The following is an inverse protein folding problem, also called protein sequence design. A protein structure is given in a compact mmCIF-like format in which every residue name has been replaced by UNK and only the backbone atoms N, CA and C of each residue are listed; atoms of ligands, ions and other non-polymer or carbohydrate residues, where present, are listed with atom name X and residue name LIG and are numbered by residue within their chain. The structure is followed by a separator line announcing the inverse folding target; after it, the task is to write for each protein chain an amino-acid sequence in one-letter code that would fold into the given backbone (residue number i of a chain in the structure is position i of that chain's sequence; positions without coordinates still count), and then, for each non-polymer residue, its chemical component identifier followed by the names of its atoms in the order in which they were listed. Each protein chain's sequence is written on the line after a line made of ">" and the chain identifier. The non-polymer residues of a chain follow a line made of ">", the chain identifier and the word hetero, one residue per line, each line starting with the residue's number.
data_IF_578612466647
#
_entry.id   IF_578612466647
#
_cell.length_a   1.000
_cell.length_b   1.000
_cell.length_c   1.000
_cell.angle_alpha   90.00
_cell.angle_beta   90.00
_cell.angle_gamma   90.00
#
_symmetry.space_group_name_H-M   'P 1'
#
loop_
_entity.id
_entity.type
_entity.pdbx_description
1 polymer ?
#
# COMPACT_ATOMS: atom_id res chain seq x y z
N UNK A 1 -45.78 -17.92 -9.32
CA UNK A 1 -43.96 -17.95 -10.57
C UNK A 1 -43.34 -16.80 -9.90
N UNK A 2 -43.24 -16.41 -9.10
CA UNK A 2 -42.21 -15.01 -8.48
C UNK A 2 -42.03 -16.15 -7.55
N UNK A 3 -42.98 -16.67 -6.33
CA UNK A 3 -42.55 -17.14 -5.10
C UNK A 3 -41.57 -18.47 -5.00
N UNK A 4 -41.83 -19.27 -6.39
CA UNK A 4 -40.83 -20.70 -6.74
C UNK A 4 -39.32 -20.21 -7.25
N UNK A 5 -39.22 -19.06 -8.13
CA UNK A 5 -37.87 -18.60 -8.40
C UNK A 5 -36.82 -18.05 -7.17
N UNK A 6 -38.37 -17.60 -6.50
CA UNK A 6 -37.21 -17.01 -4.80
C UNK A 6 -37.04 -17.74 -4.12
N UNK A 7 -37.55 -19.05 -3.83
CA UNK A 7 -37.25 -20.17 -3.09
C UNK A 7 -35.66 -20.87 -3.71
N UNK A 8 -36.15 -20.71 -4.96
CA UNK A 8 -35.35 -21.68 -5.55
C UNK A 8 -33.51 -20.95 -5.62
N UNK A 9 -33.64 -19.77 -5.43
CA UNK A 9 -32.69 -18.67 -5.48
C UNK A 9 -31.82 -18.35 -3.85
N UNK A 10 -32.92 -18.36 -3.13
CA UNK A 10 -32.42 -18.62 -1.65
C UNK A 10 -31.48 -20.57 -1.25
N UNK A 11 -32.51 -20.93 -1.61
CA UNK A 11 -32.07 -22.52 -1.77
C UNK A 11 -30.66 -22.56 -2.35
N UNK A 12 -30.41 -21.77 -3.76
CA UNK A 12 -29.18 -22.27 -4.33
C UNK A 12 -27.92 -21.06 -3.74
N UNK A 13 -28.46 -20.04 -2.74
CA UNK A 13 -27.38 -19.38 -1.44
C UNK A 13 -27.13 -19.95 -0.35
N UNK A 14 -27.85 -21.09 0.06
CA UNK A 14 -27.45 -21.99 0.90
C UNK A 14 -26.68 -23.18 0.61
N UNK A 15 -27.18 -23.56 -0.89
CA UNK A 15 -26.32 -24.82 -1.20
C UNK A 15 -24.78 -24.49 -1.60
N UNK A 16 -24.36 -22.97 -1.80
CA UNK A 16 -22.87 -22.75 -2.22
C UNK A 16 -22.41 -22.88 -0.69
N UNK A 17 -21.42 -23.62 -0.68
CA UNK A 17 -20.43 -24.29 0.33
C UNK A 17 -19.86 -22.69 0.51
N UNK A 18 -20.18 -22.45 1.97
CA UNK A 18 -19.12 -21.08 2.01
C UNK A 18 -17.95 -21.24 2.58
N UNK A 19 -17.17 -20.75 1.84
CA UNK A 19 -15.94 -21.44 1.56
C UNK A 19 -15.33 -20.43 3.11
N UNK A 20 -14.15 -20.35 3.83
CA UNK A 20 -13.73 -19.28 4.91
C UNK A 20 -14.07 -18.77 4.54
N UNK A 21 -14.42 -16.85 5.24
CA UNK A 21 -14.34 -15.81 4.98
C UNK A 21 -13.71 -15.17 4.91
N UNK A 22 -12.39 -15.43 4.93
CA UNK A 22 -10.59 -15.50 4.69
C UNK A 22 -10.02 -16.21 3.86
N UNK A 23 -10.40 -16.74 2.31
CA UNK A 23 -10.24 -17.60 1.67
C UNK A 23 -9.27 -16.80 0.96
N UNK A 24 -9.93 -15.89 0.35
CA UNK A 24 -9.47 -14.76 -0.51
C UNK A 24 -9.49 -13.32 -0.37
N UNK A 25 -8.91 -12.49 0.53
CA UNK A 25 -9.23 -11.61 0.68
C UNK A 25 -8.56 -10.48 -0.08
N UNK A 26 -9.44 -9.19 0.29
CA UNK A 26 -9.12 -8.02 -0.36
C UNK A 26 -8.55 -6.62 -0.05
N UNK A 27 -7.44 -6.75 -0.16
CA UNK A 27 -7.26 -5.24 1.06
C UNK A 27 -6.97 -3.87 0.27
N UNK A 28 -7.38 -2.83 0.44
CA UNK A 28 -7.48 -1.96 0.20
C UNK A 28 -6.71 -0.68 0.76
N UNK A 29 -6.18 -0.02 -0.40
CA UNK A 29 -5.32 1.42 0.35
C UNK A 29 -6.64 2.05 -0.07
N UNK A 30 -7.28 3.13 1.22
CA UNK A 30 -8.36 3.83 0.78
C UNK A 30 -7.95 4.93 0.48
N UNK A 31 -6.96 5.35 1.11
CA UNK A 31 -6.54 7.15 0.72
C UNK A 31 -5.36 7.00 -0.55
N UNK A 32 -5.18 6.36 -1.08
CA UNK A 32 -3.96 6.33 -2.44
C UNK A 32 -5.49 6.00 -3.57
N UNK A 33 -6.02 4.88 -3.07
CA UNK A 33 -7.14 4.63 -4.21
C UNK A 33 -7.88 5.96 -4.70
N UNK A 34 -9.03 6.95 -2.88
CA UNK A 34 -8.96 7.94 -2.96
C UNK A 34 -8.89 9.56 -4.23
N UNK A 35 -8.06 9.55 -3.42
CA UNK A 35 -6.75 10.69 -3.90
C UNK A 35 -6.67 10.38 -5.77
N UNK A 36 -6.24 9.23 -6.30
CA UNK A 36 -6.38 9.21 -7.16
C UNK A 36 -7.30 9.03 -7.98
N UNK A 37 -8.29 8.20 -7.49
CA UNK A 37 -10.13 9.02 -8.05
C UNK A 37 -10.12 10.53 -8.69
N UNK A 38 -10.27 11.19 -7.10
CA UNK A 38 -10.64 12.15 -7.11
C UNK A 38 -9.75 13.44 -8.08
N UNK A 39 -8.61 13.09 -8.64
CA UNK A 39 -7.87 13.33 -9.35
C UNK A 39 -7.75 12.79 -11.23
N UNK A 40 -8.29 11.89 -10.39
CA UNK A 40 -8.69 11.57 -12.27
C UNK A 40 -10.13 11.53 -12.87
N UNK A 41 -11.09 11.22 -12.44
CA UNK A 41 -12.00 10.81 -12.49
C UNK A 41 -13.34 12.58 -12.03
N UNK A 42 -13.68 13.11 -13.67
CA UNK A 42 -14.30 14.47 -14.13
C UNK A 42 -15.71 14.41 -13.86
N UNK A 43 -16.87 13.85 -12.81
CA UNK A 43 -18.08 13.19 -12.74
C UNK A 43 -18.41 14.58 -11.86
N UNK A 44 -19.54 15.12 -12.26
CA UNK A 44 -20.38 16.17 -11.43
C UNK A 44 -21.50 15.95 -11.50
N UNK A 45 -21.73 16.45 -9.77
CA UNK A 45 -23.11 15.55 -10.10
C UNK A 45 -24.34 16.56 -10.57
N UNK A 46 -25.71 17.01 -9.85
CA UNK A 46 -27.07 17.62 -10.85
C UNK A 46 -26.60 18.65 -10.69
N UNK A 47 -25.66 19.30 -9.55
CA UNK A 47 -25.41 21.04 -8.99
C UNK A 47 -24.55 20.69 -9.73
N UNK A 48 -23.75 20.35 -10.34
CA UNK A 48 -22.81 20.89 -10.93
C UNK A 48 -21.36 20.58 -10.53
N UNK A 49 -21.31 19.97 -8.99
CA UNK A 49 -20.57 19.94 -8.13
C UNK A 49 -19.99 18.51 -8.16
N UNK A 50 -18.04 18.97 -8.66
CA UNK A 50 -17.04 17.51 -8.44
C UNK A 50 -17.18 16.67 -7.35
N UNK A 51 -17.68 15.01 -8.04
CA UNK A 51 -18.01 13.74 -7.13
C UNK A 51 -17.04 12.89 -7.62
N UNK A 52 -16.13 12.75 -8.11
CA UNK A 52 -15.41 11.73 -9.12
C UNK A 52 -14.22 11.20 -8.03
N UNK A 53 -14.17 11.58 -6.71
CA UNK A 53 -13.07 10.85 -5.65
C UNK A 53 -14.28 10.23 -5.84
N UNK A 54 -15.68 10.44 -4.96
CA UNK A 54 -16.79 9.05 -4.45
C UNK A 54 -16.67 8.51 -5.51
N UNK A 55 -17.21 8.89 -6.92
CA UNK A 55 -17.69 7.88 -7.75
C UNK A 55 -16.85 6.85 -8.36
N UNK A 56 -15.72 7.20 -8.75
CA UNK A 56 -14.42 6.87 -8.54
C UNK A 56 -13.67 5.46 -8.19
N UNK A 57 -13.94 6.13 -6.79
CA UNK A 57 -13.71 4.83 -5.94
C UNK A 57 -14.86 3.94 -5.69
N UNK A 58 -15.85 3.95 -5.62
CA UNK A 58 -16.85 2.98 -5.54
C UNK A 58 -17.10 2.18 -6.42
N UNK A 59 -17.01 3.03 -8.10
CA UNK A 59 -16.50 2.07 -9.40
C UNK A 59 -15.65 1.25 -9.48
N UNK A 60 -14.70 1.55 -8.71
CA UNK A 60 -13.28 0.77 -8.99
C UNK A 60 -13.07 0.15 -8.17
N UNK A 61 -14.04 -0.09 -6.67
CA UNK A 61 -14.08 -1.27 -5.84
C UNK A 61 -14.43 -1.79 -6.40
N UNK A 62 -16.17 -1.76 -6.90
CA UNK A 62 -17.39 -2.12 -7.46
C UNK A 62 -16.53 -3.29 -8.56
N UNK A 63 -15.75 -2.93 -9.77
CA UNK A 63 -14.48 -3.65 -10.80
C UNK A 63 -14.25 -4.36 -10.62
N UNK A 64 -13.29 -4.33 -9.21
CA UNK A 64 -12.02 -5.12 -8.40
C UNK A 64 -13.19 -6.31 -7.78
N UNK A 65 -13.93 -5.88 -7.37
CA UNK A 65 -14.57 -7.18 -6.52
C UNK A 65 -15.31 -8.11 -7.56
N UNK A 66 -16.06 -7.25 -8.36
CA UNK A 66 -16.80 -8.17 -9.37
C UNK A 66 -15.76 -9.65 -10.63
N UNK A 67 -14.38 -8.60 -10.88
CA UNK A 67 -13.62 -9.40 -11.71
C UNK A 67 -12.28 -10.55 -10.51
N UNK A 68 -12.29 -9.97 -9.61
CA UNK A 68 -11.39 -11.05 -8.38
C UNK A 68 -12.53 -12.01 -7.31
N UNK A 69 -13.42 -11.44 -7.40
CA UNK A 69 -14.41 -12.34 -6.26
C UNK A 69 -13.71 -12.87 -4.74
N UNK A 70 -13.28 -11.56 -4.28
CA UNK A 70 -12.79 -11.63 -2.70
C UNK A 70 -13.91 -12.49 -1.99
N UNK A 71 -13.62 -13.30 -1.05
CA UNK A 71 -14.69 -13.40 -0.22
C UNK A 71 -14.55 -12.57 1.26
N UNK A 72 -13.67 -11.59 1.24
CA UNK A 72 -13.71 -10.56 2.36
C UNK A 72 -12.92 -9.26 1.63
N UNK A 73 -13.64 -7.95 2.05
CA UNK A 73 -12.63 -6.86 1.65
C UNK A 73 -12.93 -5.73 2.61
N UNK A 74 -11.29 -5.42 2.86
CA UNK A 74 -10.66 -4.42 3.84
C UNK A 74 -10.17 -3.28 3.62
N UNK A 75 -11.04 -2.42 3.54
CA UNK A 75 -10.32 -0.92 3.03
C UNK A 75 -9.58 -0.22 4.05
N UNK A 76 -8.31 -0.13 4.15
CA UNK A 76 -7.62 0.96 5.12
C UNK A 76 -7.26 2.07 4.98
N UNK A 77 -7.72 2.73 5.83
CA UNK A 77 -7.28 4.11 5.74
C UNK A 77 -5.92 4.38 7.02
N UNK A 78 -5.26 5.71 6.60
CA UNK A 78 -4.55 6.24 7.74
C UNK A 78 -5.56 6.88 8.97
N UNK A 79 -4.74 6.36 10.08
CA UNK A 79 -5.60 6.84 11.74
C UNK A 79 -5.19 8.24 11.80
N UNK A 80 -5.67 9.11 12.91
CA UNK A 80 -4.82 10.09 13.11
C UNK A 80 -4.00 10.13 13.75
N UNK A 81 -2.48 11.07 13.35
CA UNK A 81 -1.29 10.92 13.41
C UNK A 81 -0.14 9.66 13.07
N UNK A 82 -0.63 8.87 12.16
CA UNK A 82 -0.25 7.82 11.64
C UNK A 82 1.62 8.18 11.35
N UNK A 83 1.69 8.99 10.65
CA UNK A 83 3.27 9.45 10.35
C UNK A 83 3.75 9.64 11.57
N UNK A 84 3.05 9.79 13.00
CA UNK A 84 4.37 10.85 13.72
C UNK A 84 5.52 9.45 14.03
N UNK A 85 5.30 8.03 13.91
CA UNK A 85 6.56 7.55 14.50
C UNK A 85 7.34 7.54 13.51
N UNK A 86 7.42 7.69 12.37
CA UNK A 86 8.66 7.87 11.41
C UNK A 86 9.05 9.28 11.09
N UNK A 87 8.08 10.69 11.91
CA UNK A 87 8.60 11.73 11.83
C UNK A 87 8.99 12.02 12.78
N UNK A 88 9.32 11.23 14.10
CA UNK A 88 10.03 11.18 15.45
C UNK A 88 11.81 10.57 14.92
N UNK A 89 11.66 9.28 14.11
CA UNK A 89 12.73 9.18 13.33
C UNK A 89 13.43 9.65 12.55
N UNK A 90 12.68 9.86 11.81
CA UNK A 90 13.54 11.35 10.85
C UNK A 90 12.52 12.47 10.51
N UNK A 91 12.99 13.80 11.26
CA UNK A 91 12.11 14.59 10.94
C UNK A 91 11.79 15.39 9.43
N UNK A 92 12.73 14.88 8.05
CA UNK A 92 12.71 14.75 6.97
C UNK A 92 10.99 13.88 6.47
N UNK A 93 11.24 13.06 7.49
CA UNK A 93 10.31 12.19 6.37
C UNK A 93 9.22 13.21 6.01
N UNK A 94 8.27 12.72 4.85
CA UNK A 94 7.21 12.86 4.14
C UNK A 94 7.43 14.97 4.25
N UNK A 95 8.51 15.48 4.73
CA UNK A 95 8.77 16.89 4.24
C UNK A 95 8.38 17.49 2.98
N UNK A 96 7.72 17.98 2.56
CA UNK A 96 7.61 18.00 0.95
C UNK A 96 6.40 17.62 0.55
N UNK A 97 5.66 16.82 1.01
CA UNK A 97 4.27 17.02 0.98
C UNK A 97 3.35 17.64 1.31
N UNK A 98 3.85 18.64 1.76
CA UNK A 98 3.13 20.01 1.87
C UNK A 98 2.00 20.69 1.07
N UNK A 99 2.41 20.55 0.03
CA UNK A 99 2.02 21.05 -1.18
C UNK A 99 0.77 20.14 -1.86
N UNK A 100 -0.30 20.63 -2.00
CA UNK A 100 -1.13 20.63 -2.82
C UNK A 100 -1.01 20.63 -4.37
N UNK A 101 -0.60 20.04 -5.24
CA UNK A 101 -0.72 20.65 -6.57
C UNK A 101 -2.08 20.04 -6.52
N UNK A 102 -2.57 21.10 -7.79
CA UNK A 102 -3.88 21.01 -8.14
C UNK A 102 -3.77 19.75 -8.95
N UNK A 103 -4.80 18.67 -8.26
CA UNK A 103 -4.84 17.10 -8.75
C UNK A 103 -6.10 17.06 -9.62
N UNK A 104 -6.73 18.13 -9.66
CA UNK A 104 -8.29 17.96 -10.40
C UNK A 104 -8.13 18.61 -11.70
N UNK A 105 -8.29 17.97 -12.73
CA UNK A 105 -8.46 18.77 -14.11
C UNK A 105 -9.68 19.41 -14.61
N UNK A 106 -10.23 19.43 -13.72
CA UNK A 106 -11.57 20.19 -13.97
C UNK A 106 -11.40 21.84 -13.58
N UNK A 107 -11.71 22.20 -15.24
CA UNK A 107 -11.70 23.69 -14.80
C UNK A 107 -13.35 24.23 -13.73
N UNK A 108 -13.07 24.12 -12.44
CA UNK A 108 -14.18 24.85 -12.13
C UNK A 108 -12.98 25.06 -10.44
N UNK A 109 -12.24 24.58 -10.21
CA UNK A 109 -11.46 24.81 -8.74
C UNK A 109 -10.95 26.04 -9.08
N UNK A 110 -11.11 26.97 -8.60
CA UNK A 110 -10.67 28.49 -8.50
C UNK A 110 -9.22 28.49 -8.16
N UNK A 111 -9.26 28.58 -7.36
CA UNK A 111 -8.01 27.97 -6.24
C UNK A 111 -7.78 26.63 -5.36
N UNK A 112 -6.73 26.09 -4.68
CA UNK A 112 -5.83 24.99 -3.75
C UNK A 112 -7.26 24.80 -2.59
N UNK A 113 -7.59 25.95 -2.39
CA UNK A 113 -8.67 25.85 -0.90
C UNK A 113 -10.21 25.23 -1.22
N UNK A 114 -10.98 25.78 -2.28
CA UNK A 114 -11.95 24.89 -2.89
C UNK A 114 -11.82 23.55 -3.07
N UNK A 115 -10.50 23.19 -3.24
CA UNK A 115 -10.13 21.70 -3.95
C UNK A 115 -10.31 20.67 -2.53
N UNK A 116 -9.61 21.59 -1.63
CA UNK A 116 -9.29 21.13 -0.28
C UNK A 116 -10.96 20.54 0.21
N UNK A 117 -11.77 21.27 0.09
CA UNK A 117 -12.81 21.71 0.87
C UNK A 117 -13.96 20.23 -0.21
N UNK A 118 -13.44 20.37 -1.24
CA UNK A 118 -14.22 19.25 -2.35
C UNK A 118 -14.09 18.25 -1.30
N UNK A 119 -12.74 17.69 -1.44
CA UNK A 119 -11.94 16.56 -1.45
C UNK A 119 -12.61 16.12 0.61
N UNK A 120 -12.40 17.02 0.91
CA UNK A 120 -13.34 16.81 2.31
C UNK A 120 -14.10 16.18 2.40
N UNK A 121 -15.40 17.16 1.41
CA UNK A 121 -16.53 16.63 1.35
C UNK A 121 -17.24 15.51 1.09
N UNK A 122 -15.97 15.08 -0.03
CA UNK A 122 -16.33 13.68 -0.94
C UNK A 122 -15.49 12.39 0.19
N UNK A 123 -14.52 12.73 0.67
CA UNK A 123 -14.06 11.67 1.96
C UNK A 123 -15.17 11.22 3.07
N UNK A 124 -16.14 12.80 3.43
CA UNK A 124 -16.51 12.14 4.52
C UNK A 124 -17.70 11.62 3.67
N UNK A 125 -18.00 11.85 2.70
CA UNK A 125 -19.43 11.07 1.82
C UNK A 125 -18.97 9.41 1.64
N UNK A 126 -18.04 9.37 1.37
CA UNK A 126 -16.82 7.86 1.03
C UNK A 126 -17.59 7.28 2.21
N UNK A 127 -17.01 7.77 3.70
CA UNK A 127 -17.34 6.94 4.57
C UNK A 127 -18.46 6.45 4.82
N UNK A 128 -19.75 7.43 4.66
CA UNK A 128 -20.74 7.12 4.74
C UNK A 128 -21.17 5.76 4.13
N UNK A 129 -20.87 6.15 2.70
CA UNK A 129 -21.02 4.94 1.98
C UNK A 129 -20.60 3.54 1.91
N UNK A 130 -19.28 3.71 2.57
CA UNK A 130 -18.22 2.37 2.86
C UNK A 130 -18.97 1.82 4.44
N UNK A 131 -19.70 2.60 5.27
CA UNK A 131 -20.39 2.09 6.44
C UNK A 131 -21.66 1.14 5.99
N UNK A 132 -22.28 1.48 4.83
CA UNK A 132 -23.46 0.69 4.19
C UNK A 132 -23.10 -0.27 3.45
N UNK A 133 -21.91 -0.57 3.24
CA UNK A 133 -21.63 -1.91 2.55
C UNK A 133 -20.96 -2.87 3.25
N UNK A 134 -21.44 -4.61 2.98
CA UNK A 134 -20.62 -5.65 4.02
C UNK A 134 -19.18 -5.46 3.21
N UNK A 135 -18.15 -5.02 3.82
CA UNK A 135 -17.27 -4.61 3.80
C UNK A 135 -16.92 -4.33 5.13
N UNK A 136 -14.98 -4.44 5.45
CA UNK A 136 -14.56 -4.05 6.43
C UNK A 136 -13.61 -2.37 6.47
N UNK A 137 -14.10 -1.35 7.17
CA UNK A 137 -13.22 -0.44 7.41
C UNK A 137 -12.60 -0.13 8.29
N UNK A 138 -11.13 -0.15 8.02
CA UNK A 138 -10.00 -0.22 9.18
C UNK A 138 -8.92 0.76 9.37
N UNK A 139 -8.97 1.52 10.39
CA UNK A 139 -8.10 2.54 11.35
C UNK A 139 -7.28 2.40 12.48
N UNK A 140 -6.26 3.19 12.31
CA UNK A 140 -6.02 2.84 13.84
C UNK A 140 -4.71 4.01 13.96
N UNK A 141 -5.42 5.20 14.94
CA UNK A 141 -4.60 6.51 15.62
C UNK A 141 -3.32 5.92 15.58
N UNK A 142 -2.50 6.72 15.53
CA UNK A 142 -0.80 6.75 15.46
C UNK A 142 -0.21 5.98 14.56
N UNK A 143 -1.25 5.02 13.48
CA UNK A 143 -0.43 3.97 12.78
C UNK A 143 -0.47 3.83 10.84
N UNK A 144 0.09 4.15 10.70
CA UNK A 144 0.32 4.08 8.93
C UNK A 144 -0.47 3.10 8.62
N UNK A 145 -1.83 2.93 7.33
CA UNK A 145 -2.39 2.15 6.54
C UNK A 145 -1.39 1.33 6.14
N UNK A 146 -0.30 1.77 5.66
CA UNK A 146 0.61 0.80 5.25
C UNK A 146 1.22 -0.54 6.32
N UNK A 147 1.23 -0.26 7.63
CA UNK A 147 1.84 -0.93 8.58
C UNK A 147 0.75 -1.52 8.79
N UNK A 148 -0.67 -1.20 9.13
CA UNK A 148 -2.03 -2.31 9.19
C UNK A 148 -2.22 -3.14 7.97
N UNK A 149 -1.89 -2.60 6.93
CA UNK A 149 -2.38 -3.43 5.73
C UNK A 149 -1.26 -5.22 5.51
N UNK A 150 -0.08 -4.30 5.91
CA UNK A 150 0.86 -5.17 6.47
C UNK A 150 1.14 -6.26 6.99
N UNK A 151 0.56 -6.06 8.30
CA UNK A 151 -0.15 -6.87 9.76
C UNK A 151 -1.02 -7.53 8.89
N UNK A 152 -2.11 -7.02 8.80
CA UNK A 152 -3.24 -7.68 7.83
C UNK A 152 -2.54 -8.97 6.79
N UNK A 153 -2.38 -8.73 5.69
CA UNK A 153 -1.92 -9.56 5.03
C UNK A 153 -0.73 -10.78 5.36
N UNK A 154 0.07 -10.30 6.53
CA UNK A 154 0.74 -11.68 6.89
C UNK A 154 1.05 -12.54 8.23
N UNK A 155 -0.31 -11.38 9.08
CA UNK A 155 -0.46 -12.31 10.00
C UNK A 155 -1.84 -12.56 10.44
N UNK A 156 -2.76 -11.77 10.23
CA UNK A 156 -4.20 -12.16 10.59
C UNK A 156 -5.00 -12.91 8.92
N UNK A 157 -4.25 -12.49 8.13
CA UNK A 157 -5.25 -13.39 6.76
C UNK A 157 -3.87 -14.40 6.30
N UNK A 158 -4.19 -15.85 6.22
CA UNK A 158 -3.19 -17.07 6.15
C UNK A 158 -3.78 -17.53 4.61
N UNK A 159 -4.58 -17.10 4.20
CA UNK A 159 -4.39 -17.61 2.68
C UNK A 159 -4.51 -16.72 1.63
N UNK A 160 -5.07 -16.46 0.44
CA UNK A 160 -4.52 -15.80 -0.31
C UNK A 160 -5.06 -14.01 -0.50
N UNK A 161 -4.13 -13.26 -0.07
CA UNK A 161 -4.76 -12.20 -0.03
C UNK A 161 -3.89 -11.03 -1.38
N UNK A 162 -4.74 -9.70 -1.41
CA UNK A 162 -4.89 -9.00 -2.52
C UNK A 162 -4.68 -7.60 -2.15
N UNK A 163 -3.01 -7.11 -2.33
CA UNK A 163 -3.56 -6.17 -1.61
C UNK A 163 -3.32 -5.12 -3.33
N UNK A 164 -4.16 -3.49 -2.62
CA UNK A 164 -4.92 -2.69 -4.14
C UNK A 164 -3.65 -1.29 -3.55
N UNK A 165 -2.51 -1.77 -4.17
CA UNK A 165 -2.13 0.31 -4.01
C UNK A 165 -0.96 0.36 -5.06
N UNK A 166 -1.47 1.73 -5.35
CA UNK A 166 -0.11 2.04 -6.01
C UNK A 166 1.41 2.41 -5.51
N UNK A 167 1.45 2.34 -4.09
CA UNK A 167 2.94 2.35 -3.58
C UNK A 167 4.00 1.12 -3.90
N UNK A 168 5.20 1.40 -4.14
CA UNK A 168 5.79 -0.11 -4.40
C UNK A 168 6.07 -0.86 -3.75
N UNK A 169 6.04 0.01 -1.99
CA UNK A 169 6.94 -0.56 -0.98
C UNK A 169 5.88 -1.69 -0.25
N UNK A 170 4.44 -2.06 -0.96
CA UNK A 170 3.90 -3.47 -0.95
C UNK A 170 4.69 -4.12 -1.62
N UNK A 171 5.26 -3.90 -2.58
CA UNK A 171 5.75 -4.81 -3.38
C UNK A 171 6.72 -5.80 -2.59
N UNK A 172 7.28 -5.41 -1.01
CA UNK A 172 7.86 -6.47 -0.63
C UNK A 172 7.81 -7.62 -0.03
N UNK A 173 6.15 -7.40 0.38
CA UNK A 173 5.51 -8.18 0.95
C UNK A 173 4.91 -9.62 -0.31
N UNK A 174 4.98 -9.07 -1.40
CA UNK A 174 4.68 -10.26 -2.46
C UNK A 174 5.26 -11.53 -2.40
N UNK A 175 3.85 -12.94 -1.94
CA UNK A 175 4.78 -13.79 -1.91
C UNK A 175 4.13 -14.83 -2.88
N UNK A 176 4.18 -16.34 -1.89
CA UNK A 176 3.07 -17.12 -2.82
C UNK A 176 1.70 -16.98 -3.00
N UNK A 177 0.80 -16.46 -1.80
CA UNK A 177 -0.46 -16.26 -0.95
C UNK A 177 -0.53 -14.77 -1.55
N UNK A 178 0.42 -13.65 -1.54
CA UNK A 178 0.19 -11.86 -1.01
C UNK A 178 0.67 -11.57 -2.56
N UNK A 179 -0.63 -11.02 -3.40
CA UNK A 179 -0.32 -10.08 -4.76
C UNK A 179 -0.57 -8.78 -4.32
N UNK A 180 -0.19 -7.85 -5.55
CA UNK A 180 -0.31 -6.30 -5.68
C UNK A 180 -0.63 -5.89 -6.31
N UNK A 181 -1.74 -5.58 -6.69
CA UNK A 181 -2.42 -4.35 -7.59
C UNK A 181 -1.65 -3.30 -7.77
N UNK A 182 -1.19 -2.66 -8.42
CA UNK A 182 -0.58 -1.39 -8.76
C UNK A 182 -2.03 -0.79 -9.62
N UNK A 183 -3.54 -0.17 -9.41
CA UNK A 183 -3.96 0.99 -10.33
C UNK A 183 -3.36 1.41 -11.08
N UNK A 184 -2.21 2.41 -11.18
CA UNK A 184 -1.63 3.35 -11.76
C UNK A 184 -1.16 2.48 -13.43
N UNK A 185 -0.51 1.41 -12.93
CA UNK A 185 -0.13 0.54 -13.80
C UNK A 185 -1.05 -0.25 -14.73
N UNK A 186 -2.16 -0.60 -13.94
CA UNK A 186 -3.39 -1.49 -14.19
C UNK A 186 -2.75 -2.89 -14.49
N UNK A 187 -1.99 -3.18 -13.30
CA UNK A 187 -0.91 -4.64 -13.45
C UNK A 187 -0.75 -5.33 -12.11
N UNK A 188 -1.00 -6.48 -11.98
CA UNK A 188 -0.54 -7.31 -11.06
C UNK A 188 0.76 -7.62 -11.07
N UNK A 189 1.21 -7.99 -9.51
CA UNK A 189 2.82 -7.89 -9.57
C UNK A 189 2.51 -9.04 -8.21
N UNK A 190 3.19 -9.86 -9.28
CA UNK A 190 3.59 -11.70 -8.52
C UNK A 190 4.96 -11.64 -8.07
N UNK A 191 5.82 -12.56 -7.39
CA UNK A 191 6.85 -12.89 -7.48
C UNK A 191 8.14 -12.45 -8.58
N UNK A 192 7.21 -13.03 -9.32
CA UNK A 192 8.22 -13.28 -10.68
C UNK A 192 8.34 -11.43 -11.36
N UNK A 193 7.33 -11.13 -11.34
CA UNK A 193 7.55 -9.46 -11.61
C UNK A 193 7.95 -8.52 -10.93
N UNK A 194 8.21 -8.81 -9.82
CA UNK A 194 9.01 -7.98 -8.88
C UNK A 194 10.74 -8.71 -8.76
N UNK A 195 10.58 -9.59 -9.18
CA UNK A 195 11.98 -10.23 -9.68
C UNK A 195 13.02 -9.91 -10.70
N UNK A 196 11.91 -9.68 -12.13
CA UNK A 196 11.89 -9.36 -13.28
C UNK A 196 12.70 -7.68 -13.02
N UNK A 197 11.66 -6.64 -12.41
CA UNK A 197 11.99 -5.18 -12.11
C UNK A 197 12.75 -4.50 -11.41
N UNK A 198 12.98 -5.75 -10.64
CA UNK A 198 13.93 -5.00 -9.34
C UNK A 198 15.31 -6.39 -9.53
N UNK A 199 15.35 -6.89 -10.25
CA UNK A 199 16.61 -8.15 -10.23
C UNK A 199 16.67 -8.56 -8.39
N UNK A 200 15.88 -8.24 -7.86
CA UNK A 200 16.15 -9.12 -6.20
C UNK A 200 14.76 -9.43 -5.64
N UNK A 201 14.55 -10.86 -5.11
CA UNK A 201 13.19 -11.34 -4.51
C UNK A 201 12.38 -10.09 -3.98
N UNK A 202 10.88 -10.53 -3.31
CA UNK A 202 10.74 -9.64 -2.77
C UNK A 202 10.79 -9.18 -1.54
N UNK A 203 10.97 -10.30 -0.66
CA UNK A 203 11.76 -10.23 0.28
C UNK A 203 12.69 -9.17 0.80
N UNK A 204 14.06 -9.66 -0.16
CA UNK A 204 14.82 -8.79 -0.43
C UNK A 204 14.61 -7.14 -0.68
N UNK A 205 13.96 -6.74 -1.30
CA UNK A 205 13.67 -5.79 -1.83
C UNK A 205 13.57 -4.04 -0.83
N UNK A 206 13.49 -4.69 0.03
CA UNK A 206 13.38 -3.27 1.03
C UNK A 206 14.85 -2.71 1.61
N UNK A 207 15.88 -3.84 1.04
CA UNK A 207 17.51 -3.87 1.00
C UNK A 207 17.69 -3.30 -0.09
N UNK A 208 17.26 -3.65 -1.17
CA UNK A 208 17.73 -2.92 -2.29
C UNK A 208 16.99 -1.33 -2.26
N UNK A 209 16.00 -1.21 -1.57
CA UNK A 209 15.17 0.17 -1.44
C UNK A 209 15.88 1.06 -0.76
N UNK A 210 17.01 1.01 0.61
CA UNK A 210 17.62 1.39 1.50
C UNK A 210 18.58 2.62 0.42
N UNK A 211 19.26 1.83 -0.36
CA UNK A 211 20.38 2.18 -1.19
C UNK A 211 19.94 3.66 -2.09
N UNK A 212 18.49 2.79 -2.80
CA UNK A 212 17.99 3.92 -4.05
C UNK A 212 17.28 5.15 -2.98
N UNK A 213 17.22 4.88 -2.14
CA UNK A 213 15.91 5.91 -1.19
C UNK A 213 14.66 6.03 -1.90
N UNK A 214 13.66 6.77 -1.01
CA UNK A 214 12.55 7.30 -1.68
C UNK A 214 12.44 8.58 -1.79
N UNK A 215 12.20 9.57 -2.99
CA UNK A 215 12.07 10.61 -2.92
C UNK A 215 10.46 11.21 -2.75
N UNK A 216 9.44 10.29 -2.92
CA UNK A 216 7.85 10.62 -2.33
C UNK A 216 8.04 10.80 -0.99
N UNK A 217 8.97 10.18 -0.32
CA UNK A 217 9.22 10.51 1.27
C UNK A 217 10.16 11.14 1.88
N UNK A 218 10.91 11.72 1.07
CA UNK A 218 12.01 12.56 1.40
C UNK A 218 13.26 11.77 2.24
N UNK A 219 12.90 10.14 1.77
CA UNK A 219 14.34 9.68 2.54
C UNK A 219 15.51 9.30 1.42
N UNK A 220 16.65 9.59 2.38
CA UNK A 220 17.83 10.10 1.10
C UNK A 220 18.27 8.45 0.94
N UNK A 221 18.84 8.25 -0.64
CA UNK A 221 19.53 6.93 -0.48
C UNK A 221 20.97 7.79 -0.71
N UNK A 222 21.66 5.99 -0.63
CA UNK A 222 23.37 5.91 -0.95
C UNK A 222 24.22 7.30 -2.04
N UNK A 223 24.68 7.94 -1.77
CA UNK A 223 25.02 9.04 -3.23
C UNK A 223 25.99 8.07 -3.91
N UNK A 224 25.76 7.85 -5.45
CA UNK A 224 25.80 6.76 -5.89
C UNK A 224 26.51 5.54 -5.98
N UNK A 225 25.14 5.59 -5.26
CA UNK A 225 24.58 3.43 -5.08
C UNK A 225 23.48 3.24 -5.56
N UNK A 226 23.25 3.65 -6.89
CA UNK A 226 22.29 3.34 -7.71
C UNK A 226 21.44 2.01 -8.07
N UNK A 227 20.40 1.68 -8.93
CA UNK A 227 19.87 0.39 -8.66
C UNK A 227 20.96 -0.67 -9.51
N UNK A 228 21.73 0.35 -10.79
CA UNK A 228 22.56 -0.82 -11.39
C UNK A 228 24.19 -0.60 -10.74
N UNK A 229 24.65 -0.04 -9.51
CA UNK A 229 25.45 -0.27 -9.13
C UNK A 229 25.08 -1.55 -8.02
N UNK A 230 23.73 -1.20 -7.24
CA UNK A 230 23.72 -2.63 -6.51
C UNK A 230 23.52 -3.56 -7.62
N UNK A 231 22.56 -3.81 -8.48
CA UNK A 231 22.14 -5.18 -9.36
C UNK A 231 23.46 -5.70 -9.34
N UNK A 232 24.67 -4.96 -9.99
CA UNK A 232 26.11 -5.58 -10.62
C UNK A 232 27.27 -5.80 -9.48
N UNK A 233 26.99 -5.42 -8.04
CA UNK A 233 27.96 -4.70 -7.49
C UNK A 233 27.73 -5.46 -5.74
N UNK A 234 26.03 -5.93 -5.48
CA UNK A 234 25.88 -6.56 -4.50
C UNK A 234 24.80 -7.38 -4.88
N UNK A 235 25.38 -8.84 -5.65
CA UNK A 235 24.67 -9.73 -5.90
C UNK A 235 24.52 -10.56 -4.65
N UNK A 236 24.80 -10.25 -3.81
CA UNK A 236 24.15 -11.04 -2.66
C UNK A 236 22.27 -10.65 -1.79
N UNK A 237 21.98 -9.41 -2.67
CA UNK A 237 20.93 -8.76 -2.43
C UNK A 237 19.57 -9.85 -3.25
N UNK A 238 20.56 -11.01 -4.17
CA UNK A 238 19.47 -12.01 -4.75
C UNK A 238 19.37 -13.26 -4.26
N UNK A 239 20.16 -13.12 -3.48
CA UNK A 239 20.09 -14.31 -2.42
C UNK A 239 18.68 -14.32 -1.11
N UNK A 240 18.80 -15.86 -0.71
CA UNK A 240 17.80 -15.66 0.43
C UNK A 240 17.86 -15.03 1.46
N UNK A 241 17.18 -15.12 2.55
CA UNK A 241 16.92 -14.73 3.81
C UNK A 241 18.20 -13.88 4.22
N UNK A 242 18.19 -11.93 3.43
CA UNK A 242 18.84 -11.71 3.71
C UNK A 242 18.42 -10.70 5.13
N UNK A 243 19.61 -9.99 6.18
CA UNK A 243 19.00 -9.19 7.44
C UNK A 243 20.10 -8.08 7.28
N UNK A 244 20.07 -7.22 8.30
CA UNK A 244 20.48 -5.56 7.89
C UNK A 244 22.20 -6.28 8.80
N UNK A 245 22.46 -7.18 9.64
CA UNK A 245 23.77 -7.98 9.77
C UNK A 245 24.30 -8.88 8.36
N UNK A 246 23.70 -9.49 8.05
CA UNK A 246 24.30 -10.06 7.04
C UNK A 246 24.62 -9.31 5.73
N UNK A 247 23.86 -8.01 5.41
CA UNK A 247 23.94 -6.68 4.54
C UNK A 247 25.04 -6.09 5.18
N UNK A 248 25.40 -5.69 5.83
CA UNK A 248 27.30 -5.07 6.13
C UNK A 248 28.58 -6.35 6.47
N UNK A 249 28.25 -7.47 7.01
CA UNK A 249 28.91 -8.57 6.96
C UNK A 249 29.81 -8.86 5.38
N UNK A 250 27.99 -9.05 4.25
CA UNK A 250 28.61 -9.17 2.76
C UNK A 250 28.97 -7.92 2.74
N UNK A 251 29.06 -6.67 2.90
CA UNK A 251 29.47 -5.53 2.22
C UNK A 251 31.01 -5.92 2.99
N UNK A 252 31.57 -5.76 4.15
CA UNK A 252 32.74 -5.81 4.92
C UNK A 252 33.35 -6.94 3.94
N UNK A 253 32.99 -7.96 2.88
CA UNK A 253 33.87 -8.47 2.55
C UNK A 253 33.72 -8.22 0.71
N UNK A 254 33.37 -7.03 0.61
CA UNK A 254 33.32 -6.77 -0.92
C UNK A 254 34.75 -6.49 -1.18
N UNK A 255 35.29 -6.63 -2.93
CA UNK A 255 36.87 -6.75 -3.50
C UNK A 255 36.96 -5.13 -3.65
N UNK A 256 35.71 -4.24 -3.59
CA UNK A 256 35.66 -2.65 -4.24
C UNK A 256 35.63 -2.17 -2.95
N UNK A 257 37.19 -1.69 -2.44
CA UNK A 257 37.12 -0.89 -1.71
C UNK A 257 36.40 0.13 -1.63
N UNK A 258 36.42 0.88 -2.32
CA UNK A 258 35.58 2.42 -2.12
C UNK A 258 34.38 2.18 -2.42
N UNK A 259 33.95 1.27 -2.99
CA UNK A 259 31.90 1.19 -2.56
C UNK A 259 32.02 0.52 -1.40
N UNK A 260 32.74 -0.31 -0.93
CA UNK A 260 32.39 -0.83 0.88
C UNK A 260 33.14 0.33 1.86
N UNK A 261 33.63 1.53 0.89
CA UNK A 261 34.22 2.58 1.95
C UNK A 261 32.92 3.41 2.30
N UNK A 262 32.34 3.92 1.02
CA UNK A 262 30.93 4.47 0.83
C UNK A 262 29.82 3.72 1.70
N UNK A 263 29.58 2.80 1.52
CA UNK A 263 28.43 2.10 2.33
C UNK A 263 28.90 2.17 3.39
N UNK A 264 30.15 1.96 4.24
CA UNK A 264 30.41 1.56 5.78
C UNK A 264 29.96 3.26 6.07
N UNK A 265 30.32 4.20 5.54
CA UNK A 265 30.55 5.46 5.98
C UNK A 265 28.70 5.33 6.07
N UNK A 266 27.63 5.10 4.89
CA UNK A 266 26.60 5.68 5.29
C UNK A 266 25.22 4.82 5.79
N UNK A 267 26.75 3.44 6.82
CA UNK A 267 25.59 2.98 7.82
C UNK A 267 24.30 2.77 8.63
N UNK A 268 24.53 3.94 9.18
CA UNK A 268 23.39 4.98 9.91
C UNK A 268 22.25 5.22 8.57
N UNK A 269 22.80 5.90 7.88
CA UNK A 269 21.80 6.15 7.14
C UNK A 269 20.78 4.66 6.35
N UNK A 270 21.38 3.91 5.58
CA UNK A 270 20.97 2.64 5.34
C UNK A 270 20.18 2.18 6.72
N UNK A 271 20.43 2.21 8.02
CA UNK A 271 20.02 1.31 9.40
C UNK A 271 18.56 2.47 9.29
N UNK A 272 18.91 3.43 9.14
CA UNK A 272 17.62 4.49 9.71
C UNK A 272 16.36 3.80 8.23
N UNK A 273 16.76 4.34 6.96
CA UNK A 273 16.25 4.07 5.52
C UNK A 273 15.24 2.23 5.72
N UNK A 274 16.08 1.55 6.28
CA UNK A 274 15.65 0.25 6.99
C UNK A 274 14.03 0.41 7.87
N UNK A 275 14.59 1.09 9.00
CA UNK A 275 13.11 1.31 9.59
C UNK A 275 12.36 1.92 9.13
N UNK A 276 12.44 3.12 8.71
CA UNK A 276 11.31 3.85 8.24
C UNK A 276 10.77 3.23 6.78
N UNK A 277 11.08 2.28 6.04
CA UNK A 277 10.67 1.77 4.89
C UNK A 277 10.68 0.24 4.75
N UNK A 278 11.11 -0.54 5.86
CA UNK A 278 10.59 -2.04 6.38
C UNK A 278 9.57 -1.70 6.78
N UNK A 279 7.80 -2.62 6.13
CA UNK A 279 6.73 -2.75 6.56
C UNK A 279 6.81 -3.69 7.93
N UNK A 280 6.89 -3.12 8.74
CA UNK A 280 7.06 -3.91 10.01
C UNK A 280 5.92 -4.41 10.93
N UNK A 281 5.52 -5.37 11.40
CA UNK A 281 4.57 -5.31 12.76
C UNK A 281 4.95 -4.28 14.00
N UNK A 282 3.68 -3.39 14.35
CA UNK A 282 4.52 -2.37 15.10
C UNK A 282 3.86 -2.93 16.57
N UNK A 283 4.53 -3.48 17.54
CA UNK A 283 4.64 -4.43 18.73
C UNK A 283 3.46 -3.89 19.52
N UNK A 284 2.80 -2.79 19.07
CA UNK A 284 1.70 -2.32 19.92
C UNK A 284 0.57 -2.28 19.63
N UNK A 285 0.44 -3.01 18.68
CA UNK A 285 -0.94 -3.35 17.87
C UNK A 285 -2.04 -4.04 17.29
N UNK A 286 -0.96 -5.58 17.81
CA UNK A 286 -1.53 -6.46 17.73
C UNK A 286 -3.15 -7.01 18.14
N UNK A 287 -3.30 -6.52 19.00
CA UNK A 287 -4.94 -6.34 19.43
C UNK A 287 -5.66 -5.75 18.95
N UNK A 288 -5.05 -4.31 18.92
CA UNK A 288 -5.89 -3.36 18.32
C UNK A 288 -6.57 -3.22 16.33
N UNK A 289 -5.83 -3.77 15.72
CA UNK A 289 -5.92 -4.60 14.70
C UNK A 289 -6.61 -5.70 14.59
N UNK A 290 -6.48 -6.66 15.61
CA UNK A 290 -6.74 -7.56 15.26
C UNK A 290 -8.60 -7.79 15.80
N UNK A 291 -8.80 -7.18 16.55
CA UNK A 291 -10.43 -6.32 16.85
C UNK A 291 -11.12 -5.54 16.01
N UNK A 292 -10.35 -4.95 15.37
CA UNK A 292 -10.93 -4.39 14.22
C UNK A 292 -11.00 -5.03 13.02
N UNK A 293 -10.42 -5.89 12.84
CA UNK A 293 -10.30 -6.68 11.47
C UNK A 293 -11.05 -7.97 11.61
N UNK A 294 -11.61 -8.23 12.89
CA UNK A 294 -12.46 -9.75 13.18
C UNK A 294 -13.65 -8.84 12.92
#
# INVERSE_FOLDING_TARGET
>A
MIHTKYKEMVSNLSKTSHGDVNDKVMIVDGLNMFIRCFGAVPTLNDDGNHVGGVTGFLLSLGALIRKNKPTRVLVVFDGKGGSQRRKKMYKGYKEGRTGMTKVNRLAGYEDLEDQRESMKNQFNTLMRYLDLLPINVCFVDYVEADDIMAYAAKHVFKKEVMIISSDKDFLQLVDDRISVYQPTKKKWMYKDDVQELYGVPSKNLVYFRIFDGDKSDNIPGVKGVGPKTILNKLPFLQEDNMSMDKLFENVENLDDEKLKAKIMDSKDVLTLNYDLMQLKEPDMLSSAITSTIR
#
